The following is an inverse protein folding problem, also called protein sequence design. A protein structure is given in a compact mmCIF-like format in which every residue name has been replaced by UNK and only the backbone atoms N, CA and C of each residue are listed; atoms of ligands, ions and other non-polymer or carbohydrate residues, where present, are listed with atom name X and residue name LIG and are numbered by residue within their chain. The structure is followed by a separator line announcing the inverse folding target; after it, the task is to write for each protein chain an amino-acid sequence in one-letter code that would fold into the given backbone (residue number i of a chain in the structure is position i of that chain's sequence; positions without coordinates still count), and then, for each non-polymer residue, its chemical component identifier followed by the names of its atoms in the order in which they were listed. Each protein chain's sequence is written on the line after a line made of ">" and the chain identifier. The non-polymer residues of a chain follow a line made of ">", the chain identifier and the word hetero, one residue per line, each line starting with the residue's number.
data_IF_671662188596
#
_entry.id   IF_671662188596
#
_cell.length_a   1.000
_cell.length_b   1.000
_cell.length_c   1.000
_cell.angle_alpha   90.00
_cell.angle_beta   90.00
_cell.angle_gamma   90.00
#
_symmetry.space_group_name_H-M   'P 1'
#
loop_
_entity.id
_entity.type
_entity.pdbx_description
1 polymer ?
#
# COMPACT_ATOMS: atom_id res chain seq x y z
N UNK A 1 21.31 0.75 -28.57
CA UNK A 1 20.37 1.34 -27.62
C UNK A 1 19.02 0.46 -27.95
N UNK A 2 17.97 -0.39 -27.47
CA UNK A 2 16.54 -0.75 -27.80
C UNK A 2 15.77 0.32 -27.87
N UNK A 3 15.41 1.13 -28.78
CA UNK A 3 14.47 2.33 -28.99
C UNK A 3 13.09 1.77 -28.41
N UNK A 4 12.80 1.03 -27.71
CA UNK A 4 11.27 0.34 -27.20
C UNK A 4 11.77 -0.17 -25.48
N UNK A 5 13.27 0.48 -24.75
CA UNK A 5 12.99 0.40 -23.68
C UNK A 5 11.69 1.21 -22.62
N UNK A 6 10.31 0.30 -22.54
CA UNK A 6 9.24 1.25 -21.65
C UNK A 6 9.40 0.49 -20.31
N UNK A 7 9.71 1.99 -19.38
CA UNK A 7 9.30 1.58 -17.91
C UNK A 7 8.57 0.72 -17.66
N UNK A 8 8.54 -0.29 -16.82
CA UNK A 8 7.57 -0.93 -16.07
C UNK A 8 7.31 -0.73 -14.66
N UNK A 9 6.31 -0.26 -13.84
CA UNK A 9 6.08 -0.30 -13.01
C UNK A 9 4.85 -1.29 -12.43
N UNK A 10 5.15 -2.03 -11.24
CA UNK A 10 4.19 -2.89 -11.15
C UNK A 10 3.55 -2.26 -9.44
N UNK A 11 2.55 -2.36 -9.55
CA UNK A 11 1.62 -1.30 -8.25
C UNK A 11 1.23 -2.61 -7.30
N UNK A 12 1.48 -2.25 -6.36
CA UNK A 12 0.89 -3.60 -5.06
C UNK A 12 0.33 -2.68 -3.89
N UNK A 13 -0.68 -2.93 -3.11
CA UNK A 13 -1.22 -2.03 -2.36
C UNK A 13 -1.55 -3.50 -1.16
N UNK A 14 -1.25 -2.72 0.14
CA UNK A 14 -1.81 -4.13 1.08
C UNK A 14 -3.11 -3.27 1.65
N UNK A 15 -3.96 -4.35 2.15
CA UNK A 15 -5.23 -3.94 2.85
C UNK A 15 -6.33 -4.65 2.30
N UNK A 16 -6.22 -5.24 1.06
CA UNK A 16 -7.59 -6.16 0.73
C UNK A 16 -7.96 -6.85 1.79
N UNK A 17 -9.23 -6.52 1.93
CA UNK A 17 -9.97 -7.51 2.81
C UNK A 17 -10.18 -9.03 2.82
N UNK A 18 -9.30 -9.57 1.59
CA UNK A 18 -9.47 -11.05 1.16
C UNK A 18 -7.77 -11.30 1.83
N UNK A 19 -7.59 -10.50 2.04
CA UNK A 19 -5.88 -10.57 1.98
C UNK A 19 -5.06 -11.12 3.71
N UNK A 20 -4.33 -11.85 3.64
CA UNK A 20 -4.11 -12.72 5.03
C UNK A 20 -2.47 -12.27 4.72
N UNK A 21 -2.39 -12.24 6.34
CA UNK A 21 -0.58 -12.33 6.60
C UNK A 21 0.60 -12.92 6.02
N UNK A 22 -0.34 -14.20 5.62
CA UNK A 22 0.75 -15.08 4.78
C UNK A 22 1.10 -14.87 3.34
N UNK A 23 -0.22 -14.36 2.76
CA UNK A 23 -0.39 -13.48 1.51
C UNK A 23 0.44 -12.43 1.23
N UNK A 24 0.15 -11.27 2.16
CA UNK A 24 1.48 -10.50 2.29
C UNK A 24 2.90 -10.53 2.38
N UNK A 25 3.27 -11.14 3.16
CA UNK A 25 4.48 -12.20 3.25
C UNK A 25 4.97 -12.87 1.52
N UNK A 26 4.11 -13.38 1.44
CA UNK A 26 4.32 -14.29 -0.25
C UNK A 26 4.30 -13.35 -0.93
N UNK A 27 3.39 -12.38 -1.60
CA UNK A 27 3.87 -11.25 -2.28
C UNK A 27 4.99 -10.41 -1.73
N UNK A 28 5.00 -9.70 -0.92
CA UNK A 28 6.75 -9.20 -0.25
C UNK A 28 7.71 -10.37 -0.82
N UNK A 29 8.00 -11.16 -0.23
CA UNK A 29 9.55 -12.18 -0.96
C UNK A 29 9.34 -11.94 -2.52
N UNK A 30 8.18 -12.42 -3.01
CA UNK A 30 7.84 -12.15 -4.66
C UNK A 30 8.19 -10.76 -5.37
N UNK A 31 7.82 -9.92 -4.60
CA UNK A 31 8.15 -8.63 -5.59
C UNK A 31 9.74 -8.39 -4.73
N UNK A 32 10.37 -9.02 -3.60
CA UNK A 32 11.60 -8.75 -3.28
C UNK A 32 12.48 -9.07 -4.63
N UNK A 33 12.06 -10.53 -4.52
CA UNK A 33 12.72 -11.41 -5.46
C UNK A 33 13.10 -11.12 -6.72
N UNK A 34 11.83 -10.39 -7.25
CA UNK A 34 11.92 -9.46 -8.81
C UNK A 34 12.73 -8.30 -8.62
N UNK A 35 12.96 -7.41 -7.49
CA UNK A 35 13.82 -6.46 -7.27
C UNK A 35 15.17 -6.63 -7.48
N UNK A 36 15.48 -8.03 -6.69
CA UNK A 36 16.86 -8.49 -7.11
C UNK A 36 17.62 -8.85 -8.31
N UNK A 37 16.21 -9.29 -9.05
CA UNK A 37 16.58 -9.65 -10.52
C UNK A 37 16.37 -8.40 -11.46
N UNK A 38 15.75 -7.51 -10.54
CA UNK A 38 16.00 -5.52 -11.55
C UNK A 38 17.09 -5.41 -11.63
N UNK A 39 18.09 -5.11 -10.40
CA UNK A 39 19.17 -4.72 -9.67
C UNK A 39 20.02 -5.33 -10.90
N UNK A 40 20.22 -6.62 -10.93
CA UNK A 40 20.99 -7.66 -11.99
C UNK A 40 20.73 -7.10 -13.08
N UNK A 41 19.60 -6.72 -13.87
CA UNK A 41 19.56 -7.07 -15.56
C UNK A 41 19.69 -5.51 -16.16
N UNK A 42 20.26 -4.25 -15.25
CA UNK A 42 19.96 -2.76 -15.94
C UNK A 42 18.26 -2.90 -16.11
N UNK A 43 16.93 -3.62 -15.74
CA UNK A 43 15.94 -3.43 -16.51
C UNK A 43 14.86 -2.04 -15.95
N UNK A 44 14.23 -1.50 -16.48
CA UNK A 44 13.66 -0.39 -15.97
C UNK A 44 12.33 -0.52 -15.11
N UNK A 45 12.20 -1.42 -14.02
CA UNK A 45 10.72 -1.89 -13.46
C UNK A 45 11.52 -1.38 -12.06
N UNK A 46 10.01 -0.39 -11.88
CA UNK A 46 10.10 -0.16 -10.45
C UNK A 46 8.98 -0.64 -9.56
N UNK A 47 8.61 -0.11 -8.17
CA UNK A 47 7.38 -0.99 -7.60
C UNK A 47 6.92 0.23 -7.20
N UNK A 48 5.73 0.55 -6.59
CA UNK A 48 4.78 1.55 -6.08
C UNK A 48 3.62 0.74 -5.63
N UNK A 49 3.32 1.63 -4.09
CA UNK A 49 2.19 0.81 -2.88
C UNK A 49 1.46 2.85 -2.63
N UNK A 50 0.66 2.40 -2.35
CA UNK A 50 0.11 3.21 -1.68
C UNK A 50 -1.01 3.16 -0.88
N UNK A 51 -0.59 3.48 0.41
CA UNK A 51 -1.78 3.26 1.86
C UNK A 51 -3.09 3.40 1.30
N UNK A 52 -4.40 2.77 1.12
CA UNK A 52 -5.27 2.77 1.34
C UNK A 52 -6.02 3.25 1.99
N UNK A 53 -6.67 4.50 1.65
CA UNK A 53 -7.78 5.07 2.93
C UNK A 53 -8.94 5.15 2.34
N UNK A 54 -10.51 4.51 3.16
CA UNK A 54 -11.67 4.35 2.79
C UNK A 54 -12.17 6.29 3.15
N UNK A 55 -12.51 6.83 2.11
CA UNK A 55 -13.08 8.11 2.27
C UNK A 55 -14.66 7.77 2.69
N UNK A 56 -15.16 8.59 3.53
CA UNK A 56 -16.73 8.89 3.48
C UNK A 56 -17.44 8.87 2.28
N UNK A 57 -18.23 8.00 1.99
CA UNK A 57 -19.30 7.61 0.69
C UNK A 57 -18.83 7.11 -0.06
N UNK A 58 -17.55 6.50 -0.15
CA UNK A 58 -17.53 5.36 -0.89
C UNK A 58 -17.97 4.32 -0.92
N UNK A 59 -18.44 3.09 -1.57
CA UNK A 59 -19.25 1.70 -1.77
C UNK A 59 -18.45 0.99 -0.59
N UNK A 60 -17.09 1.29 0.08
CA UNK A 60 -16.85 0.42 0.97
C UNK A 60 -17.43 1.16 2.59
N UNK A 61 -16.95 2.13 2.41
CA UNK A 61 -18.07 2.91 3.18
C UNK A 61 -19.22 2.79 3.88
N UNK A 62 -19.95 2.40 3.10
CA UNK A 62 -21.27 2.08 3.32
C UNK A 62 -21.59 0.62 3.05
N UNK A 63 -20.84 -0.29 3.23
CA UNK A 63 -20.94 -1.76 2.94
C UNK A 63 -19.90 -2.25 3.69
N UNK A 64 -18.99 -1.66 4.43
CA UNK A 64 -18.08 -2.12 5.34
C UNK A 64 -17.92 -3.89 5.40
N UNK A 65 -18.90 -4.24 6.32
CA UNK A 65 -19.35 -5.19 6.79
C UNK A 65 -19.53 -6.23 5.40
N UNK A 66 -19.94 -5.85 4.46
CA UNK A 66 -19.63 -6.82 3.58
C UNK A 66 -18.52 -7.57 3.29
N UNK A 67 -17.62 -6.40 3.28
CA UNK A 67 -16.38 -6.60 2.95
C UNK A 67 -15.30 -7.51 3.97
N UNK A 68 -15.82 -7.15 4.89
CA UNK A 68 -14.85 -7.82 6.14
C UNK A 68 -14.11 -6.86 6.67
N UNK A 69 -14.68 -5.56 6.30
CA UNK A 69 -13.82 -4.36 6.71
C UNK A 69 -14.05 -3.86 8.37
N UNK A 70 -13.38 -3.39 8.89
CA UNK A 70 -14.13 -2.25 10.17
C UNK A 70 -13.13 -1.58 10.19
N UNK A 71 -14.11 0.02 10.07
CA UNK A 71 -13.53 1.51 9.72
C UNK A 71 -13.44 2.20 10.91
N UNK A 72 -12.43 2.73 10.87
CA UNK A 72 -12.04 3.80 12.28
C UNK A 72 -12.64 4.64 12.45
N UNK A 73 -12.84 5.54 11.07
CA UNK A 73 -13.96 6.90 10.57
C UNK A 73 -14.80 6.68 10.32
N UNK A 74 -16.18 7.11 11.46
CA UNK A 74 -17.40 6.12 11.01
C UNK A 74 -18.35 7.69 10.15
N UNK A 75 -17.65 8.48 10.35
CA UNK A 75 -18.26 9.40 10.34
C UNK A 75 -17.30 10.56 9.06
N UNK A 76 -17.96 11.84 8.44
CA UNK A 76 -17.15 12.86 7.76
C UNK A 76 -16.29 13.84 8.78
N UNK A 77 -16.71 13.57 9.92
CA UNK A 77 -15.82 14.68 10.83
C UNK A 77 -14.55 13.60 11.76
N UNK A 78 -15.03 12.86 11.45
CA UNK A 78 -13.71 11.86 12.30
C UNK A 78 -12.65 11.86 11.08
N UNK A 79 -13.56 11.32 9.92
CA UNK A 79 -12.20 11.50 8.80
C UNK A 79 -11.59 12.73 8.67
N UNK A 80 -11.99 14.06 8.70
CA UNK A 80 -12.00 15.44 8.59
C UNK A 80 -10.57 15.29 10.09
N UNK A 81 -10.87 14.86 11.35
CA UNK A 81 -9.81 15.10 12.36
C UNK A 81 -8.87 14.42 12.18
N UNK A 82 -9.08 13.00 11.56
CA UNK A 82 -7.66 11.98 11.33
C UNK A 82 -6.87 12.49 10.14
N UNK A 83 -7.62 13.44 8.97
CA UNK A 83 -6.57 14.36 8.06
C UNK A 83 -5.75 15.28 8.19
N UNK A 84 -7.22 16.34 9.39
CA UNK A 84 -6.28 16.98 9.89
C UNK A 84 -4.81 16.86 11.25
N UNK A 85 -5.04 16.11 11.59
CA UNK A 85 -3.82 15.45 12.90
C UNK A 85 -3.00 14.61 12.41
N UNK A 86 -3.40 14.08 10.68
CA UNK A 86 -1.86 13.36 10.33
C UNK A 86 -0.74 14.69 9.46
N UNK A 87 -0.20 13.94 9.82
CA UNK A 87 1.83 14.80 9.71
C UNK A 87 1.77 15.32 8.16
N UNK A 88 1.30 14.39 7.42
CA UNK A 88 1.88 14.21 5.67
C UNK A 88 2.97 14.92 5.44
N UNK A 89 3.95 15.16 6.40
CA UNK A 89 5.24 15.02 5.56
C UNK A 89 6.07 14.40 4.79
N UNK A 90 5.90 13.05 5.10
CA UNK A 90 6.36 12.04 3.60
C UNK A 90 5.48 11.15 3.56
N UNK A 91 4.57 11.58 2.69
CA UNK A 91 3.63 10.58 1.56
C UNK A 91 4.74 9.74 0.64
N UNK A 92 3.75 8.20 0.66
CA UNK A 92 3.22 7.41 1.57
C UNK A 92 3.34 7.06 2.58
N UNK A 93 4.82 7.47 3.30
CA UNK A 93 5.06 6.95 4.74
C UNK A 93 4.29 6.58 5.65
N UNK A 94 4.37 8.68 5.59
CA UNK A 94 3.75 8.65 7.00
C UNK A 94 2.48 8.87 7.08
N UNK A 95 1.50 8.22 6.13
CA UNK A 95 0.26 8.56 5.64
C UNK A 95 -0.36 7.13 6.32
N UNK A 96 -1.72 6.95 7.43
CA UNK A 96 -1.81 5.79 8.17
C UNK A 96 -3.10 5.36 7.52
N UNK A 97 -3.58 4.08 7.40
CA UNK A 97 -4.82 3.61 7.12
C UNK A 97 -5.99 3.47 8.43
N UNK A 98 -6.95 3.63 7.61
CA UNK A 98 -8.19 4.39 8.46
C UNK A 98 -9.20 3.06 8.86
N UNK A 99 -8.80 1.79 8.95
CA UNK A 99 -9.38 0.48 8.68
C UNK A 99 -8.88 -0.89 9.04
N UNK A 100 -9.39 -1.73 9.68
CA UNK A 100 -8.88 -3.10 9.83
C UNK A 100 -9.30 -3.74 8.82
N UNK A 101 -9.06 -5.17 8.66
CA UNK A 101 -9.69 -6.52 8.29
C UNK A 101 -9.80 -7.53 9.08
N UNK A 102 -10.75 -8.16 8.27
CA UNK A 102 -10.72 -9.78 9.26
C UNK A 102 -9.39 -10.51 9.66
N UNK A 103 -7.98 -10.12 8.44
CA UNK A 103 -7.25 -10.89 8.61
C UNK A 103 -6.05 -10.23 8.85
N UNK A 104 -5.74 -8.86 8.84
CA UNK A 104 -4.83 -7.95 9.14
C UNK A 104 -5.71 -6.83 9.98
N UNK A 105 -4.60 -6.47 10.65
CA UNK A 105 -4.71 -5.16 11.94
C UNK A 105 -4.40 -4.01 11.22
N UNK A 106 -5.01 -3.10 11.39
CA UNK A 106 -4.45 -1.84 11.11
C UNK A 106 -3.20 -1.19 11.36
N UNK A 107 -2.71 -1.55 12.58
CA UNK A 107 -1.28 -1.49 12.46
C UNK A 107 0.00 -2.54 11.51
N UNK A 108 -0.50 -3.63 11.89
CA UNK A 108 0.19 -4.71 10.45
C UNK A 108 0.20 -4.08 9.48
N UNK A 109 -1.08 -3.76 8.56
CA UNK A 109 -1.48 -2.82 7.31
C UNK A 109 0.05 -1.71 7.46
N UNK A 110 -0.21 -0.82 8.08
CA UNK A 110 0.82 0.61 8.02
C UNK A 110 1.65 -0.20 7.81
N UNK A 111 2.47 -0.72 8.76
CA UNK A 111 4.23 -1.10 8.77
C UNK A 111 4.27 -1.43 7.48
N UNK A 112 3.41 -2.67 6.65
CA UNK A 112 3.56 -3.41 5.33
C UNK A 112 3.69 -2.30 4.13
N UNK A 113 2.83 -1.06 4.65
CA UNK A 113 3.07 -0.32 3.46
C UNK A 113 4.37 1.04 3.79
N UNK A 114 4.68 0.80 4.61
CA UNK A 114 5.79 1.67 5.14
C UNK A 114 6.91 0.88 4.30
N UNK A 115 7.29 -0.40 4.66
CA UNK A 115 7.89 -1.33 4.31
C UNK A 115 8.17 -1.06 2.52
N UNK A 116 7.15 -1.12 2.11
CA UNK A 116 7.06 -1.68 0.64
C UNK A 116 7.31 -0.20 -0.02
N UNK A 117 6.91 0.91 0.44
CA UNK A 117 7.36 2.58 0.48
C UNK A 117 8.56 2.50 0.56
N UNK A 118 9.01 2.09 1.63
CA UNK A 118 10.99 1.95 1.64
C UNK A 118 11.28 1.26 0.50
N UNK A 119 11.07 0.40 -0.25
CA UNK A 119 11.37 -0.60 -1.48
C UNK A 119 10.91 -0.09 -2.79
N UNK A 120 10.06 1.00 -3.03
CA UNK A 120 9.65 1.55 -4.21
C UNK A 120 10.85 2.53 -4.31
N UNK A 121 11.12 3.42 -3.04
CA UNK A 121 12.04 4.23 -3.16
C UNK A 121 13.39 3.72 -3.88
N UNK A 122 13.63 2.64 -3.15
CA UNK A 122 14.76 2.08 -3.64
C UNK A 122 14.76 1.78 -4.77
N UNK A 123 13.64 0.66 -5.06
CA UNK A 123 13.60 0.46 -6.50
C UNK A 123 13.76 1.30 -7.68
N UNK A 124 12.95 2.99 -7.96
CA UNK A 124 13.09 3.72 -8.43
C UNK A 124 15.00 4.07 -8.51
N UNK A 125 15.37 4.64 -7.36
CA UNK A 125 16.98 5.28 -7.23
C UNK A 125 17.82 4.16 -7.99
N UNK A 126 17.27 2.35 -7.89
CA UNK A 126 18.26 1.46 -8.56
C UNK A 126 18.01 1.60 -10.00
N UNK A 127 16.87 1.70 -10.88
CA UNK A 127 16.30 1.30 -11.89
C UNK A 127 16.87 2.71 -12.61
#
# INVERSE_FOLDING_TARGET
>A
MNKHKVPLRLFWDIGNPQETGIDVLNNFLYAFKLFIKSLSSHNTTSFWTEPIIITPGCPIHYYDHHFGIDLKTNSFADYLNLSRTSKMLFPPIDVNVNYQTKYLSSFGINIMNKVNSLINILSIIAS
#
